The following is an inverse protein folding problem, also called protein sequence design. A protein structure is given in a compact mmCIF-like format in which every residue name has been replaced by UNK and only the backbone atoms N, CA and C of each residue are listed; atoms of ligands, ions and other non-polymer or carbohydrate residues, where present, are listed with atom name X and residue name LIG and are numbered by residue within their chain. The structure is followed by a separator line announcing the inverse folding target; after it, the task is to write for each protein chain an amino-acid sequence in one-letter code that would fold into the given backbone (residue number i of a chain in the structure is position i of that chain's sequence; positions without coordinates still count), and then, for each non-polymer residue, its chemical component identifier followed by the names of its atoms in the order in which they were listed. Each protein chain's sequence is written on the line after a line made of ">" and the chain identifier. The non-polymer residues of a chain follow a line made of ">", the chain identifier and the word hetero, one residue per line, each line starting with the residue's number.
data_IF_265584579679
#
_entry.id   IF_265584579679
#
_cell.length_a   1.000
_cell.length_b   1.000
_cell.length_c   1.000
_cell.angle_alpha   90.00
_cell.angle_beta   90.00
_cell.angle_gamma   90.00
#
_symmetry.space_group_name_H-M   'P 1'
#
loop_
_entity.id
_entity.type
_entity.pdbx_description
1 polymer ?
#
# COMPACT_ATOMS: atom_id res chain seq x y z
N UNK A 1 -8.18 -69.50 -17.71
CA UNK A 1 -6.80 -69.01 -17.05
C UNK A 1 -6.97 -67.72 -17.81
N UNK A 2 -7.25 -66.67 -16.55
CA UNK A 2 -7.23 -65.58 -16.74
C UNK A 2 -6.50 -64.72 -16.63
N UNK A 3 -5.71 -63.98 -17.78
CA UNK A 3 -4.50 -62.60 -18.25
C UNK A 3 -5.03 -62.15 -17.48
N UNK A 4 -4.57 -61.05 -16.21
CA UNK A 4 -4.27 -59.60 -15.25
C UNK A 4 -3.38 -58.89 -16.37
N UNK A 5 -4.20 -58.50 -17.24
CA UNK A 5 -3.01 -57.06 -17.47
C UNK A 5 -3.20 -55.73 -16.37
N UNK A 6 -1.83 -55.82 -15.73
CA UNK A 6 -1.98 -54.68 -14.89
C UNK A 6 -1.73 -52.95 -15.32
N UNK A 7 -2.43 -52.28 -15.19
CA UNK A 7 -2.27 -51.14 -15.83
C UNK A 7 -1.17 -50.24 -14.93
N UNK A 8 -0.32 -50.13 -14.64
CA UNK A 8 0.72 -49.13 -13.57
C UNK A 8 0.35 -47.67 -13.68
N UNK A 9 -0.55 -46.77 -13.94
CA UNK A 9 -1.03 -45.39 -13.28
C UNK A 9 -0.05 -44.91 -12.84
N UNK A 10 1.76 -44.36 -13.55
CA UNK A 10 2.22 -43.57 -13.03
C UNK A 10 1.75 -42.31 -12.66
N UNK A 11 1.08 -42.02 -11.14
CA UNK A 11 0.97 -40.33 -10.93
C UNK A 11 2.38 -39.65 -11.06
N UNK A 12 2.82 -39.00 -11.65
CA UNK A 12 3.64 -37.62 -11.31
C UNK A 12 3.14 -36.71 -10.40
N UNK A 13 3.44 -36.53 -9.82
CA UNK A 13 3.25 -35.27 -9.15
C UNK A 13 3.31 -34.14 -9.78
N UNK A 14 2.48 -33.89 -10.32
CA UNK A 14 2.71 -32.32 -11.48
C UNK A 14 3.27 -31.14 -9.94
N UNK A 15 4.64 -31.12 -9.99
CA UNK A 15 4.89 -29.66 -8.95
C UNK A 15 4.85 -28.75 -10.12
N UNK A 16 3.25 -28.20 -9.41
CA UNK A 16 2.81 -26.67 -10.37
C UNK A 16 3.79 -25.47 -9.73
N UNK A 17 4.89 -25.75 -10.14
CA UNK A 17 6.06 -24.23 -9.58
C UNK A 17 5.28 -23.50 -9.93
N UNK A 18 4.46 -22.52 -8.41
CA UNK A 18 3.80 -21.18 -9.19
C UNK A 18 4.41 -20.53 -9.52
N UNK A 19 4.82 -19.86 -10.52
CA UNK A 19 5.62 -18.62 -11.09
C UNK A 19 5.43 -17.44 -10.24
N UNK A 20 6.02 -17.65 -9.20
CA UNK A 20 6.31 -15.78 -8.12
C UNK A 20 6.98 -14.69 -9.14
N UNK A 21 5.36 -13.92 -9.06
CA UNK A 21 5.89 -12.96 -9.69
C UNK A 21 7.16 -12.10 -9.60
N UNK A 22 7.71 -11.68 -10.66
CA UNK A 22 8.96 -11.31 -10.63
C UNK A 22 9.30 -9.89 -11.00
N UNK A 23 9.37 -8.68 -9.65
CA UNK A 23 8.92 -7.12 -10.06
C UNK A 23 10.84 -7.34 -10.17
N UNK A 24 11.02 -6.27 -10.79
CA UNK A 24 12.72 -6.03 -11.23
C UNK A 24 12.70 -4.74 -10.47
N UNK A 25 14.38 -4.96 -9.37
CA UNK A 25 14.83 -4.17 -8.05
C UNK A 25 14.61 -2.76 -9.05
N UNK A 26 14.35 -1.76 -8.32
CA UNK A 26 14.11 -0.48 -8.22
C UNK A 26 13.05 0.42 -7.55
N UNK A 27 13.02 1.76 -7.48
CA UNK A 27 12.04 2.54 -6.77
C UNK A 27 10.61 2.53 -7.30
N UNK A 28 9.76 2.26 -6.90
CA UNK A 28 8.76 2.44 -7.06
C UNK A 28 7.79 3.65 -6.93
N UNK A 29 6.70 4.51 -7.68
CA UNK A 29 5.72 5.22 -6.87
C UNK A 29 4.25 4.85 -7.05
N UNK A 30 3.22 5.18 -6.63
CA UNK A 30 1.96 4.83 -6.57
C UNK A 30 1.09 5.95 -7.41
N UNK A 31 0.59 5.64 -8.61
CA UNK A 31 -0.38 6.62 -8.85
C UNK A 31 -1.86 5.99 -8.88
N UNK A 32 -3.03 6.33 -8.40
CA UNK A 32 -4.34 6.32 -8.51
C UNK A 32 -4.89 6.20 -9.89
N UNK A 33 -4.89 5.30 -10.52
CA UNK A 33 -5.79 5.11 -11.66
C UNK A 33 -6.97 4.82 -12.02
N UNK A 34 -7.75 5.19 -12.97
CA UNK A 34 -8.88 5.01 -13.23
C UNK A 34 -8.97 4.65 -15.06
N UNK A 35 -10.11 3.88 -15.42
CA UNK A 35 -10.17 4.37 -17.22
C UNK A 35 -11.90 5.14 -17.08
N UNK A 36 -12.01 5.99 -17.33
CA UNK A 36 -12.92 6.43 -18.20
C UNK A 36 -13.23 6.33 -19.53
N UNK A 37 -14.18 5.94 -19.92
CA UNK A 37 -14.76 5.74 -21.41
C UNK A 37 -13.28 4.57 -22.32
N UNK A 38 -12.54 4.00 -21.73
CA UNK A 38 -11.50 3.33 -21.95
C UNK A 38 -10.38 4.06 -21.89
N UNK A 39 -10.07 5.39 -21.60
CA UNK A 39 -8.85 6.08 -21.37
C UNK A 39 -8.17 6.26 -20.05
N UNK A 40 -6.92 6.15 -19.92
CA UNK A 40 -6.69 5.94 -18.07
C UNK A 40 -7.05 7.20 -18.08
N UNK A 41 -6.86 7.57 -16.25
CA UNK A 41 -7.14 8.75 -15.92
C UNK A 41 -6.34 8.45 -14.43
N UNK A 42 -5.49 9.65 -13.64
CA UNK A 42 -5.21 9.70 -12.94
C UNK A 42 -6.49 10.81 -11.80
N UNK A 43 -6.20 9.89 -10.87
CA UNK A 43 -7.29 10.86 -9.68
C UNK A 43 -6.42 10.90 -8.44
N UNK A 44 -6.76 12.01 -7.39
CA UNK A 44 -6.24 13.33 -6.61
C UNK A 44 -5.67 12.18 -5.05
N UNK A 45 -6.32 10.57 -5.03
CA UNK A 45 -6.58 10.78 -3.54
C UNK A 45 -4.81 9.96 -3.43
N UNK A 46 -3.82 9.86 -4.55
CA UNK A 46 -2.74 9.52 -4.19
C UNK A 46 -1.99 10.70 -5.38
N UNK A 47 -0.99 11.38 -4.35
CA UNK A 47 -0.36 12.70 -5.32
C UNK A 47 -0.10 12.06 -6.85
N UNK A 48 -0.38 13.30 -7.41
CA UNK A 48 -0.54 12.74 -9.07
C UNK A 48 1.75 13.17 -9.47
N UNK A 49 2.24 13.46 -8.96
CA UNK A 49 3.89 13.83 -9.03
C UNK A 49 4.51 13.51 -7.74
N UNK A 50 5.80 12.40 -7.69
CA UNK A 50 6.31 12.40 -6.85
C UNK A 50 7.20 13.51 -6.05
N UNK A 51 7.51 14.02 -4.78
CA UNK A 51 8.05 15.05 -4.30
C UNK A 51 9.66 14.74 -4.57
N UNK A 52 9.98 15.41 -4.92
CA UNK A 52 11.70 15.53 -4.70
C UNK A 52 12.38 16.63 -4.76
N UNK A 53 13.24 16.90 -3.51
CA UNK A 53 13.83 17.99 -2.78
C UNK A 53 15.41 17.41 -3.00
N UNK A 54 16.71 18.19 -4.11
CA UNK A 54 17.53 18.09 -4.23
C UNK A 54 18.68 16.79 -4.81
N UNK A 55 17.41 15.76 -5.37
CA UNK A 55 17.65 14.59 -6.07
C UNK A 55 17.08 13.49 -5.46
N UNK A 56 16.73 13.93 -3.98
CA UNK A 56 15.65 12.44 -3.38
C UNK A 56 14.61 12.80 -3.54
N UNK A 57 14.12 11.59 -3.58
CA UNK A 57 12.41 11.44 -2.98
C UNK A 57 12.28 12.04 -1.72
N UNK A 58 11.15 12.65 -1.30
CA UNK A 58 10.93 13.12 0.29
C UNK A 58 9.71 12.81 0.95
N UNK A 59 8.54 12.56 1.74
CA UNK A 59 7.91 11.95 2.38
C UNK A 59 7.37 13.23 3.75
N UNK A 60 7.92 14.80 3.31
CA UNK A 60 7.71 16.09 4.02
C UNK A 60 6.35 16.21 4.17
N UNK A 61 5.59 16.45 4.88
CA UNK A 61 4.51 18.05 5.10
C UNK A 61 4.24 19.01 4.03
N UNK A 62 3.04 19.06 3.37
CA UNK A 62 3.05 20.03 2.31
C UNK A 62 1.83 20.65 3.20
N UNK A 63 1.48 22.16 3.06
CA UNK A 63 0.72 23.16 3.87
C UNK A 63 -0.95 22.26 3.13
N UNK A 64 -1.78 22.61 4.58
CA UNK A 64 -2.90 22.58 4.18
C UNK A 64 -4.16 22.29 3.03
N UNK A 65 -3.72 22.42 2.13
CA UNK A 65 -3.85 22.41 0.52
C UNK A 65 -3.96 21.69 -0.32
N UNK A 66 -3.36 20.67 0.14
CA UNK A 66 -2.23 19.58 -0.49
C UNK A 66 -3.14 18.07 -0.12
N UNK A 67 -4.64 17.62 -0.33
CA UNK A 67 -4.45 15.86 -0.10
C UNK A 67 -4.05 14.98 -1.27
N UNK A 68 -2.69 14.71 -0.68
CA UNK A 68 -1.41 14.20 -1.03
C UNK A 68 -0.77 12.52 -0.68
N UNK A 69 -1.43 12.21 0.01
CA UNK A 69 -1.24 10.54 -0.08
C UNK A 69 -0.25 10.00 -0.73
N UNK A 70 0.31 9.58 -0.62
CA UNK A 70 2.19 9.09 -1.07
C UNK A 70 2.57 7.81 -0.21
N UNK A 71 2.25 6.91 -1.81
CA UNK A 71 3.15 5.03 -1.08
C UNK A 71 4.47 4.91 -2.56
N UNK A 72 5.41 4.17 -1.94
CA UNK A 72 6.87 4.34 -2.40
C UNK A 72 6.63 3.13 -2.09
N UNK A 73 7.50 2.25 -2.95
CA UNK A 73 7.47 0.83 -2.80
C UNK A 73 9.15 0.66 -3.50
N UNK A 74 10.09 0.31 -2.22
CA UNK A 74 11.72 -0.08 -3.33
C UNK A 74 11.91 -1.50 -2.99
N UNK A 75 12.23 -2.04 -4.10
CA UNK A 75 12.71 -3.21 -4.68
C UNK A 75 14.06 -3.34 -4.52
N UNK A 76 15.00 -4.43 -3.42
CA UNK A 76 15.95 -4.56 -3.77
C UNK A 76 16.08 -6.31 -3.57
N UNK A 77 16.80 -7.18 -4.62
CA UNK A 77 16.81 -8.43 -4.57
C UNK A 77 15.88 -9.30 -4.36
N UNK A 78 14.32 -9.13 -4.72
CA UNK A 78 13.58 -9.27 -5.08
C UNK A 78 12.46 -8.79 -2.79
N UNK A 79 13.09 -7.97 -2.27
CA UNK A 79 12.88 -7.88 -0.94
C UNK A 79 12.15 -6.52 -1.26
N UNK A 80 11.02 -6.28 -1.42
CA UNK A 80 10.31 -4.81 -0.96
C UNK A 80 9.97 -4.39 0.47
N UNK A 81 10.26 -3.03 0.30
CA UNK A 81 9.89 -1.72 1.53
C UNK A 81 9.27 -0.96 0.85
N UNK A 82 8.57 -0.73 1.79
CA UNK A 82 7.52 0.82 1.47
C UNK A 82 7.57 1.97 2.49
N UNK A 83 7.49 2.78 1.96
CA UNK A 83 7.40 4.24 2.47
C UNK A 83 6.27 4.86 2.01
N UNK A 84 5.77 5.61 2.88
CA UNK A 84 4.23 6.01 2.90
C UNK A 84 4.19 7.45 3.61
N UNK A 85 3.68 8.39 3.06
CA UNK A 85 3.10 9.61 3.80
C UNK A 85 1.52 9.45 3.49
N UNK A 86 1.02 9.68 4.72
CA UNK A 86 -1.15 9.47 4.96
C UNK A 86 -1.52 11.00 5.62
N UNK A 87 -2.27 11.55 4.67
CA UNK A 87 -2.69 12.64 5.14
C UNK A 87 -3.94 12.48 6.66
N UNK A 88 -3.69 13.07 7.33
CA UNK A 88 -5.15 12.94 8.76
C UNK A 88 -5.72 13.88 8.68
N UNK A 89 -7.17 13.30 8.73
CA UNK A 89 -8.40 14.13 8.66
C UNK A 89 -8.55 14.63 10.57
N UNK A 90 -7.93 13.77 11.11
CA UNK A 90 -8.27 14.09 12.80
C UNK A 90 -7.72 15.09 13.72
N UNK A 91 -6.60 15.57 13.36
CA UNK A 91 -5.67 16.25 13.93
C UNK A 91 -4.19 17.22 13.40
N UNK A 92 -4.09 17.72 12.15
CA UNK A 92 -3.27 18.29 11.60
C UNK A 92 -2.10 17.77 11.72
N UNK A 93 -1.84 16.01 11.76
CA UNK A 93 -0.68 15.26 11.69
C UNK A 93 -0.59 14.62 10.55
N UNK A 94 0.20 14.86 10.12
CA UNK A 94 0.87 13.76 8.91
C UNK A 94 1.33 12.58 9.12
N UNK A 95 1.21 11.49 8.86
CA UNK A 95 1.68 10.72 8.97
C UNK A 95 2.88 10.09 8.26
N UNK A 96 3.74 9.83 8.45
CA UNK A 96 4.90 9.44 7.63
C UNK A 96 5.44 8.20 8.10
N UNK A 97 5.69 6.93 7.30
CA UNK A 97 5.95 5.72 7.57
C UNK A 97 6.83 4.63 6.63
N UNK A 98 7.84 3.87 7.03
CA UNK A 98 8.24 2.76 6.63
C UNK A 98 7.11 1.47 6.74
N UNK A 99 7.47 0.29 6.10
CA UNK A 99 7.11 -0.52 6.33
C UNK A 99 8.13 -2.28 5.77
N UNK A 100 8.39 -3.33 6.60
CA UNK A 100 9.00 -4.30 5.71
C UNK A 100 7.78 -5.01 5.04
N UNK A 101 8.30 -5.43 4.04
CA UNK A 101 7.18 -6.81 3.19
C UNK A 101 8.02 -7.77 2.55
N UNK A 102 7.18 -8.59 2.31
CA UNK A 102 8.04 -10.06 1.81
C UNK A 102 6.69 -10.28 0.35
N UNK A 103 7.70 -10.44 -0.89
CA UNK A 103 6.68 -11.40 -1.78
C UNK A 103 6.10 -12.82 -1.72
N UNK A 104 5.44 -13.44 -1.60
CA UNK A 104 4.41 -14.35 -1.23
C UNK A 104 3.47 -14.79 -3.06
N UNK A 105 4.04 -15.58 -3.45
CA UNK A 105 3.39 -16.20 -4.68
C UNK A 105 3.29 -14.49 -5.59
N UNK A 106 1.92 -14.39 -5.45
CA UNK A 106 1.15 -12.54 -6.13
C UNK A 106 0.67 -11.65 -5.19
N UNK A 107 1.16 -12.30 -4.03
CA UNK A 107 1.07 -11.22 -3.00
C UNK A 107 2.10 -10.52 -2.37
N UNK A 108 2.00 -9.24 -2.28
CA UNK A 108 3.01 -8.68 -1.34
C UNK A 108 2.12 -8.70 0.10
N UNK A 109 3.26 -9.17 0.99
CA UNK A 109 3.03 -9.10 2.57
C UNK A 109 3.41 -7.68 3.55
N UNK A 110 2.62 -7.04 4.07
CA UNK A 110 3.15 -6.05 4.77
C UNK A 110 4.00 -6.78 6.18
N UNK A 111 4.25 -6.47 6.93
CA UNK A 111 4.88 -7.06 8.39
C UNK A 111 4.24 -6.28 8.90
N UNK A 112 5.24 -5.76 9.21
CA UNK A 112 4.98 -4.37 10.71
C UNK A 112 5.46 -2.59 10.08
N UNK A 113 4.38 -1.86 10.21
CA UNK A 113 4.86 -0.67 9.67
C UNK A 113 5.78 0.42 10.90
N UNK A 114 6.75 1.36 10.72
CA UNK A 114 7.12 2.13 11.83
C UNK A 114 6.67 3.30 11.38
N UNK A 115 5.85 4.16 12.38
CA UNK A 115 5.19 5.30 11.76
C UNK A 115 6.09 6.78 12.91
N UNK A 116 5.49 7.87 12.09
CA UNK A 116 5.51 8.93 13.29
C UNK A 116 4.29 10.26 12.47
N UNK A 117 4.28 10.83 13.40
CA UNK A 117 3.45 12.22 13.15
C UNK A 117 4.43 13.17 12.64
N UNK A 118 4.15 13.87 12.03
CA UNK A 118 4.92 15.18 11.61
C UNK A 118 3.57 16.40 11.48
N UNK A 119 3.76 17.67 12.27
CA UNK A 119 3.37 18.69 12.01
C UNK A 119 3.55 19.38 11.01
N UNK A 120 2.63 19.77 10.09
CA UNK A 120 2.68 20.30 9.13
C UNK A 120 3.69 21.36 8.74
N UNK A 121 3.99 22.26 9.68
CA UNK A 121 5.37 23.15 9.90
C UNK A 121 6.70 22.65 9.54
N UNK A 122 7.18 21.11 9.89
CA UNK A 122 7.96 20.46 10.16
C UNK A 122 9.25 20.70 8.95
N UNK A 123 10.34 21.10 9.28
CA UNK A 123 11.03 21.18 8.44
C UNK A 123 12.09 19.40 8.41
N UNK A 124 11.44 18.86 9.43
CA UNK A 124 12.41 17.45 9.36
C UNK A 124 12.32 17.11 7.87
N UNK A 125 13.19 16.97 7.58
CA UNK A 125 13.42 15.80 5.89
C UNK A 125 13.29 14.32 5.85
N UNK A 126 12.20 13.44 5.44
CA UNK A 126 11.96 12.34 5.65
C UNK A 126 12.53 11.90 3.89
N UNK A 127 13.27 11.08 4.21
CA UNK A 127 13.80 10.94 2.45
C UNK A 127 13.74 9.15 2.15
N UNK A 128 12.59 8.95 1.15
CA UNK A 128 12.41 7.58 0.52
C UNK A 128 13.90 7.16 0.69
N UNK A 129 13.54 5.47 1.13
CA UNK A 129 15.00 4.89 1.18
C UNK A 129 15.40 5.15 2.01
N UNK A 130 15.32 5.46 2.86
CA UNK A 130 16.00 5.53 4.81
C UNK A 130 15.14 5.20 5.78
N UNK A 131 14.99 4.37 6.30
CA UNK A 131 14.30 3.52 7.95
C UNK A 131 14.54 4.95 8.87
N UNK A 132 13.64 5.13 9.58
CA UNK A 132 13.78 6.37 10.82
C UNK A 132 13.22 5.48 11.67
N UNK A 133 13.77 5.41 13.00
CA UNK A 133 13.05 5.19 14.26
C UNK A 133 11.77 5.34 14.84
N UNK A 134 10.63 4.73 14.93
CA UNK A 134 9.38 5.70 15.45
C UNK A 134 8.40 4.46 16.03
N UNK A 135 6.75 5.24 15.92
CA UNK A 135 6.36 3.89 16.37
C UNK A 135 5.58 2.50 15.59
N UNK A 136 6.30 1.69 16.27
CA UNK A 136 5.82 0.16 15.43
C UNK A 136 4.90 -0.25 15.79
N UNK A 137 3.31 -0.06 14.64
CA UNK A 137 2.18 -0.85 14.67
C UNK A 137 2.17 -2.19 13.86
N UNK A 138 1.55 -2.94 14.26
CA UNK A 138 1.72 -4.62 14.08
C UNK A 138 -0.30 -4.65 14.27
N UNK A 139 -0.19 -5.50 12.75
CA UNK A 139 -1.74 -6.12 12.63
C UNK A 139 -2.04 -7.18 13.68
N UNK A 140 -2.93 -7.33 13.88
CA UNK A 140 -3.04 -8.42 14.71
C UNK A 140 -2.84 -9.82 13.07
N UNK A 141 -3.48 -9.82 12.13
CA UNK A 141 -3.17 -10.59 11.15
C UNK A 141 -1.99 -9.17 9.86
N UNK A 142 -1.73 -10.27 9.25
CA UNK A 142 -0.58 -9.33 8.01
C UNK A 142 -1.65 -9.19 7.02
N UNK A 143 -1.12 -7.99 7.07
CA UNK A 143 -1.48 -6.77 5.87
C UNK A 143 -1.70 -7.65 4.10
N UNK A 144 -2.14 -7.84 3.55
CA UNK A 144 -2.25 -8.87 2.22
C UNK A 144 -2.43 -8.02 0.69
N UNK A 145 -1.57 -7.66 0.41
CA UNK A 145 -1.54 -6.56 -1.29
C UNK A 145 -1.43 -7.62 -2.18
N UNK A 146 -2.52 -8.05 -2.74
CA UNK A 146 -2.20 -8.72 -4.10
C UNK A 146 -2.30 -7.57 -5.38
N UNK A 147 -0.61 -8.45 -5.56
CA UNK A 147 -0.33 -6.89 -6.88
C UNK A 147 -0.10 -8.22 -8.63
N UNK A 148 -1.00 -7.25 -9.54
CA UNK A 148 -0.46 -7.77 -11.04
C UNK A 148 0.63 -6.80 -11.67
N UNK A 149 2.34 -7.77 -11.88
CA UNK A 149 3.31 -7.38 -12.63
C UNK A 149 2.39 -7.01 -13.78
N UNK A 150 2.90 -5.39 -14.63
CA UNK A 150 3.13 -4.99 -15.43
C UNK A 150 3.59 -5.00 -16.75
N UNK A 151 4.19 -6.26 -17.43
CA UNK A 151 5.28 -6.52 -18.20
C UNK A 151 6.65 -5.62 -17.64
N UNK A 152 7.11 -5.46 -16.53
CA UNK A 152 8.20 -5.36 -15.93
C UNK A 152 8.64 -3.64 -15.82
N UNK A 153 7.55 -3.12 -16.47
CA UNK A 153 7.40 -1.23 -16.15
C UNK A 153 7.25 -1.22 -14.78
N UNK A 154 6.22 -1.99 -14.00
CA UNK A 154 5.74 -1.72 -12.79
C UNK A 154 5.21 -2.88 -12.48
N UNK A 155 4.17 -2.58 -11.38
CA UNK A 155 2.87 -3.52 -11.02
C UNK A 155 1.54 -2.73 -10.65
N UNK A 156 0.75 -3.48 -10.56
CA UNK A 156 -0.74 -3.08 -9.57
C UNK A 156 -1.18 -3.37 -8.77
N UNK A 157 -2.03 -2.50 -7.76
CA UNK A 157 -2.94 -2.93 -6.85
C UNK A 157 -4.08 -2.61 -7.15
N UNK A 158 -5.16 -3.70 -7.36
CA UNK A 158 -6.57 -3.56 -7.23
C UNK A 158 -7.11 -3.87 -5.97
N UNK A 159 -7.57 -2.05 -5.44
CA UNK A 159 -8.11 -1.80 -3.87
C UNK A 159 -9.61 -2.62 -4.11
N UNK A 160 -10.34 -3.56 -5.17
CA UNK A 160 -11.06 -4.20 -4.88
C UNK A 160 -10.65 -5.91 -4.32
N UNK A 161 -9.99 -6.30 -4.69
CA UNK A 161 -9.07 -6.93 -4.56
C UNK A 161 -8.44 -6.97 -3.09
N UNK A 162 -8.09 -5.87 -2.90
CA UNK A 162 -7.33 -5.75 -1.72
C UNK A 162 -7.98 -5.72 -0.51
N UNK A 163 -9.04 -5.13 -0.64
CA UNK A 163 -10.03 -5.22 0.46
C UNK A 163 -10.95 -6.52 1.07
N UNK A 164 -11.12 -7.55 -0.09
CA UNK A 164 -11.68 -8.61 0.30
C UNK A 164 -10.46 -9.13 0.74
N UNK A 165 -9.01 -9.48 0.48
CA UNK A 165 -8.02 -10.21 0.72
C UNK A 165 -7.61 -9.34 2.16
N UNK A 166 -8.04 -8.88 2.54
CA UNK A 166 -8.10 -8.20 4.06
C UNK A 166 -9.35 -8.55 4.83
N UNK A 167 -10.85 -8.69 4.06
CA UNK A 167 -11.78 -8.64 4.80
C UNK A 167 -12.52 -7.64 5.43
N UNK A 168 -11.72 -5.97 4.86
CA UNK A 168 -12.44 -4.98 5.51
C UNK A 168 -13.51 -4.61 5.21
N UNK A 169 -13.83 -5.01 3.81
CA UNK A 169 -15.21 -4.16 3.98
C UNK A 169 -16.18 -4.98 4.69
N UNK A 170 -15.88 -5.80 5.46
CA UNK A 170 -16.80 -6.37 6.69
C UNK A 170 -16.61 -6.17 8.02
N UNK A 171 -14.54 -6.18 8.47
CA UNK A 171 -14.86 -5.97 9.60
C UNK A 171 -14.50 -4.35 10.03
N UNK A 172 -14.38 -3.53 8.23
CA UNK A 172 -13.58 -2.13 8.70
C UNK A 172 -12.54 -2.33 8.82
N UNK A 173 -11.82 -0.87 8.51
CA UNK A 173 -10.42 -0.64 9.03
C UNK A 173 -9.84 -0.54 10.17
N UNK A 174 -8.71 -1.71 10.37
CA UNK A 174 -7.85 -1.77 11.33
C UNK A 174 -7.73 0.05 12.20
N UNK A 175 -7.91 0.83 13.34
CA UNK A 175 -7.35 1.61 13.48
C UNK A 175 -7.03 1.22 14.84
N UNK A 176 -5.75 1.67 14.91
CA UNK A 176 -4.87 2.06 16.24
C UNK A 176 -4.97 3.27 17.00
N UNK A 177 -5.67 3.09 18.24
CA UNK A 177 -6.15 4.35 18.76
C UNK A 177 -4.80 5.21 19.90
N UNK A 178 -4.46 6.19 20.02
CA UNK A 178 -3.92 6.13 21.40
C UNK A 178 -3.98 7.44 22.47
N UNK A 179 -3.44 7.91 23.20
CA UNK A 179 -3.80 8.81 23.47
C UNK A 179 -2.68 9.86 23.63
N UNK A 180 -3.49 11.09 23.20
CA UNK A 180 -2.72 12.43 22.60
C UNK A 180 -1.41 12.86 23.80
N UNK A 181 0.03 12.81 22.89
CA UNK A 181 0.98 13.03 23.13
C UNK A 181 0.97 14.80 23.83
N UNK A 182 0.15 15.28 23.33
CA UNK A 182 -0.11 16.94 24.11
C UNK A 182 -0.55 16.58 25.27
N UNK A 183 -1.37 15.35 25.56
CA UNK A 183 -1.90 15.11 27.50
C UNK A 183 -3.04 16.03 27.46
N UNK A 184 -3.63 16.52 26.05
CA UNK A 184 -4.79 16.47 26.68
C UNK A 184 -5.63 15.66 26.75
N UNK A 185 -6.35 15.41 28.07
CA UNK A 185 -7.52 14.74 28.76
C UNK A 185 -8.67 13.99 27.36
N UNK A 186 -8.49 12.69 27.06
CA UNK A 186 -9.83 12.37 26.92
C UNK A 186 -9.49 12.41 25.06
N UNK A 187 -8.56 12.99 24.49
CA UNK A 187 -8.57 13.02 23.16
C UNK A 187 -7.58 11.70 22.78
N UNK A 188 -8.12 10.96 21.59
CA UNK A 188 -6.87 9.82 21.37
C UNK A 188 -6.87 10.00 19.78
N UNK A 189 -5.73 10.18 19.35
CA UNK A 189 -5.20 9.82 18.31
C UNK A 189 -5.30 8.79 17.23
N UNK A 190 -6.36 8.58 16.45
CA UNK A 190 -6.47 7.67 15.54
C UNK A 190 -5.31 6.89 14.68
N UNK A 191 -4.35 6.12 14.38
CA UNK A 191 -3.01 5.58 13.80
C UNK A 191 -3.57 4.78 12.55
N UNK A 192 -3.43 5.05 10.95
CA UNK A 192 -3.52 4.23 10.15
C UNK A 192 -2.74 3.00 10.37
N UNK A 193 -3.24 1.83 10.77
CA UNK A 193 -2.88 0.54 10.90
C UNK A 193 -2.29 -0.04 9.98
N UNK A 194 -2.82 0.44 8.57
CA UNK A 194 -2.59 -0.52 6.91
C UNK A 194 -1.83 0.98 6.52
N UNK A 195 -1.31 0.28 5.22
CA UNK A 195 -0.32 1.11 4.07
C UNK A 195 -1.26 1.30 3.15
N UNK A 196 -2.42 0.32 2.80
CA UNK A 196 -3.18 0.60 1.55
C UNK A 196 -4.49 1.19 1.53
N UNK A 197 -4.60 1.28 3.09
CA UNK A 197 -6.03 1.84 3.33
C UNK A 197 -6.07 2.54 4.74
N UNK A 198 -6.46 3.76 4.18
CA UNK A 198 -6.64 4.81 5.56
C UNK A 198 -8.06 5.78 5.57
N UNK A 199 -8.46 6.23 5.90
CA UNK A 199 -9.75 7.09 6.50
C UNK A 199 -10.75 6.84 5.52
N UNK A 200 -12.02 7.43 5.34
CA UNK A 200 -13.11 7.43 4.61
C UNK A 200 -12.66 7.47 2.99
N UNK A 201 -11.80 8.71 2.95
CA UNK A 201 -11.57 8.89 1.64
C UNK A 201 -10.44 8.53 1.09
N UNK A 202 -9.51 7.83 1.52
CA UNK A 202 -8.28 7.45 1.23
C UNK A 202 -7.93 6.37 0.26
N UNK A 203 -6.62 5.98 0.20
CA UNK A 203 -6.16 4.80 -0.81
C UNK A 203 -7.04 4.17 -1.69
N UNK A 204 -7.03 3.00 -0.95
CA UNK A 204 -8.12 2.28 -1.09
C UNK A 204 -9.00 2.34 -0.82
N UNK A 205 -9.41 3.15 0.55
CA UNK A 205 -10.45 2.61 0.66
C UNK A 205 -12.15 3.88 0.46
N UNK A 206 -11.82 4.51 -0.68
CA UNK A 206 -12.63 5.23 -1.56
C UNK A 206 -14.11 4.18 -2.22
N UNK A 207 -13.73 3.04 -1.92
CA UNK A 207 -15.25 1.92 -2.54
C UNK A 207 -16.21 2.33 -1.01
N UNK A 208 -15.90 2.73 0.09
CA UNK A 208 -16.56 3.35 1.37
C UNK A 208 -17.31 4.02 1.19
N UNK A 209 -16.79 4.99 0.87
CA UNK A 209 -17.68 6.83 0.42
C UNK A 209 -18.73 6.41 -0.60
N UNK A 210 -20.07 6.55 -0.69
CA UNK A 210 -21.16 6.47 -1.70
C UNK A 210 -21.03 7.35 -2.58
N UNK A 211 -20.36 8.44 -2.38
CA UNK A 211 -20.09 9.91 -3.05
C UNK A 211 -19.23 9.93 -4.24
N UNK A 212 -18.11 8.73 -4.08
CA UNK A 212 -16.96 8.71 -4.88
C UNK A 212 -17.61 7.91 -6.33
N UNK A 213 -17.44 8.09 -6.87
CA UNK A 213 -17.96 8.05 -8.93
C UNK A 213 -17.70 6.61 -9.25
N UNK A 214 -18.32 5.64 -9.72
CA UNK A 214 -18.85 4.61 -10.03
C UNK A 214 -16.86 4.15 -11.08
N UNK A 215 -16.34 5.09 -11.74
CA UNK A 215 -15.26 4.64 -12.24
C UNK A 215 -13.82 4.78 -11.37
N UNK A 216 -14.40 5.74 -10.15
CA UNK A 216 -13.23 5.85 -9.80
C UNK A 216 -13.20 4.95 -8.81
N UNK A 217 -14.09 4.15 -8.33
CA UNK A 217 -13.92 3.39 -7.29
C UNK A 217 -13.56 2.02 -8.10
N UNK A 218 -13.92 1.63 -9.04
CA UNK A 218 -12.92 0.94 -9.75
C UNK A 218 -11.71 1.10 -10.17
N UNK A 219 -11.10 2.07 -9.68
CA UNK A 219 -9.58 2.32 -9.90
C UNK A 219 -8.72 1.11 -9.35
N UNK A 220 -7.50 1.30 -9.43
CA UNK A 220 -6.61 0.55 -9.07
C UNK A 220 -5.19 1.75 -8.56
N UNK A 221 -4.56 1.21 -7.63
CA UNK A 221 -2.93 1.70 -7.88
C UNK A 221 -2.03 1.13 -8.54
N UNK A 222 -1.12 2.40 -9.47
CA UNK A 222 -0.81 1.86 -10.48
C UNK A 222 1.08 2.15 -9.91
N UNK A 223 1.81 1.16 -9.60
CA UNK A 223 3.47 1.55 -8.89
C UNK A 223 4.07 1.51 -10.61
N UNK A 224 4.51 2.67 -10.89
CA UNK A 224 5.29 2.63 -11.90
C UNK A 224 6.89 2.93 -11.24
N UNK A 225 7.42 1.90 -11.88
CA UNK A 225 8.98 2.79 -11.58
C UNK A 225 9.51 4.00 -11.71
N UNK A 226 10.17 4.32 -10.82
CA UNK A 226 11.02 5.68 -11.00
C UNK A 226 12.46 5.17 -11.12
N UNK A 227 13.07 5.96 -12.32
CA UNK A 227 14.44 5.85 -12.87
C UNK A 227 15.27 5.43 -12.22
#
# INVERSE_FOLDING_TARGET
>A
MKKIFLYMILFFPVITCAKTIQIKDGLYYGYWVYKDKGVLKEYGVLANNPRKDSGEYILNPVPELAVANEIYVEIKDNVPELYFYHESSDADLNVVGWADAKFLGNDMIVLANTIRFLNEDSKERVSVGKKFNGKVVQLKNEEVVPINAVNGEGFSVDCNNYMKSNNYAETGLPDVEESDPSSRKDILIGYPATVFAVGELGICSAFLDEDIVPQIKNGWIQFRRLN
#
